data_IF_769489740938
#
_entry.id   IF_769489740938
#
_cell.length_a   1.000
_cell.length_b   1.000
_cell.length_c   1.000
_cell.angle_alpha   90.00
_cell.angle_beta   90.00
_cell.angle_gamma   90.00
#
_symmetry.space_group_name_H-M   'P 1'
#
loop_
_entity.id
_entity.type
_entity.pdbx_description
1 polymer ?
#
# COMPACT_ATOMS: atom_id res chain seq x y z
N UNK A 1 -4.85 -5.30 -15.51
CA UNK A 1 -5.61 -5.39 -14.47
C UNK A 1 -4.94 -6.45 -13.79
N UNK A 2 -4.57 -6.14 -12.80
CA UNK A 2 -3.56 -7.07 -11.53
C UNK A 2 -4.17 -6.61 -10.22
N UNK A 3 -3.55 -8.12 -9.45
CA UNK A 3 -3.98 -7.93 -7.60
C UNK A 3 -3.03 -8.88 -7.10
N UNK A 4 -3.14 -8.66 -6.08
CA UNK A 4 -2.60 -9.60 -4.52
C UNK A 4 -3.26 -9.40 -3.71
N UNK A 5 -3.70 -10.73 -2.74
CA UNK A 5 -4.41 -10.24 -1.54
C UNK A 5 -3.46 -11.89 -0.96
N UNK A 6 -3.09 -11.27 0.66
CA UNK A 6 -2.52 -11.90 1.57
C UNK A 6 -2.98 -12.01 2.67
N UNK A 7 -3.12 -12.98 3.55
CA UNK A 7 -3.06 -13.80 4.94
C UNK A 7 -2.19 -14.01 5.36
N UNK A 8 -1.73 -13.93 6.67
CA UNK A 8 -0.89 -14.38 8.10
C UNK A 8 -1.51 -14.75 9.28
N UNK A 9 -1.67 -15.60 9.73
CA UNK A 9 -1.62 -16.21 10.88
C UNK A 9 -0.70 -15.75 11.96
N UNK A 10 -0.40 -14.80 12.91
CA UNK A 10 0.50 -14.90 13.94
C UNK A 10 0.45 -15.10 15.34
N UNK A 11 1.33 -16.14 15.81
CA UNK A 11 1.18 -16.67 17.13
C UNK A 11 2.21 -16.27 17.83
N UNK A 12 2.07 -15.67 19.20
CA UNK A 12 2.95 -15.10 20.32
C UNK A 12 3.97 -16.83 20.56
N UNK A 13 4.88 -16.07 20.69
CA UNK A 13 5.83 -17.87 21.25
C UNK A 13 6.82 -17.72 22.94
N UNK A 14 6.59 -16.58 22.65
CA UNK A 14 6.82 -16.48 24.34
C UNK A 14 6.12 -15.00 25.11
N UNK A 15 6.06 -15.29 26.42
CA UNK A 15 5.27 -13.70 27.26
C UNK A 15 6.46 -12.27 26.64
N UNK A 16 5.31 -11.88 26.38
CA UNK A 16 6.26 -10.07 26.18
C UNK A 16 6.76 -9.23 27.25
N UNK A 17 7.86 -10.42 28.28
CA UNK A 17 8.07 -9.79 29.28
C UNK A 17 7.62 -8.37 29.84
N UNK A 18 5.90 -8.56 30.55
CA UNK A 18 5.28 -7.72 31.31
C UNK A 18 4.96 -6.84 30.51
N UNK A 19 4.37 -6.72 29.09
CA UNK A 19 3.40 -6.30 28.13
C UNK A 19 2.39 -7.10 28.32
N UNK A 20 1.39 -6.73 27.55
CA UNK A 20 0.06 -7.00 26.75
C UNK A 20 -0.18 -8.40 26.48
N UNK A 21 1.10 -9.36 25.81
CA UNK A 21 0.91 -10.19 25.11
C UNK A 21 1.63 -11.46 25.70
N UNK A 22 0.80 -11.96 26.03
CA UNK A 22 0.98 -13.97 26.47
C UNK A 22 1.46 -14.87 25.06
N UNK A 23 2.18 -15.90 25.86
CA UNK A 23 2.18 -16.91 25.25
C UNK A 23 0.77 -17.31 24.76
N UNK A 24 1.08 -17.85 23.24
CA UNK A 24 -0.12 -18.15 22.30
C UNK A 24 -1.13 -17.15 22.41
N UNK A 25 -0.74 -16.10 22.43
CA UNK A 25 -1.82 -14.87 21.38
C UNK A 25 -1.72 -15.01 20.12
N UNK A 26 -2.91 -14.87 19.78
CA UNK A 26 -2.97 -14.87 18.55
C UNK A 26 -3.16 -13.38 17.82
N UNK A 27 -3.27 -13.32 15.96
CA UNK A 27 -3.36 -12.05 15.62
C UNK A 27 -3.52 -12.83 14.15
N UNK A 28 -4.28 -12.12 13.33
CA UNK A 28 -4.56 -11.85 11.85
C UNK A 28 -4.17 -10.60 11.26
N UNK A 29 -3.21 -10.81 10.17
CA UNK A 29 -2.68 -9.75 9.81
C UNK A 29 -3.06 -10.03 8.08
N UNK A 30 -3.82 -9.39 7.49
CA UNK A 30 -4.32 -9.02 6.24
C UNK A 30 -3.96 -7.89 5.42
N UNK A 31 -3.72 -7.92 4.01
CA UNK A 31 -3.11 -6.61 3.19
C UNK A 31 -3.92 -7.50 1.57
N UNK A 32 -4.16 -6.33 0.84
CA UNK A 32 -4.06 -6.42 -0.17
C UNK A 32 -3.79 -4.86 -1.49
N UNK A 33 -3.66 -5.47 -2.82
CA UNK A 33 -3.69 -4.68 -3.59
C UNK A 33 -3.98 -4.80 -4.61
N UNK A 34 -4.64 -3.95 -5.57
CA UNK A 34 -5.21 -3.60 -7.20
C UNK A 34 -4.55 -2.65 -7.97
N UNK A 35 -4.29 -3.46 -9.40
CA UNK A 35 -3.68 -2.26 -10.06
C UNK A 35 -4.62 -2.46 -11.39
N UNK A 36 -5.23 -1.16 -12.38
CA UNK A 36 -5.35 -0.95 -13.23
C UNK A 36 -4.43 0.10 -14.57
N UNK A 37 -4.16 -0.72 -15.29
CA UNK A 37 -3.49 0.03 -16.30
C UNK A 37 -3.96 0.35 -18.25
N UNK A 38 -3.89 1.59 -18.73
CA UNK A 38 -4.31 1.47 -19.93
C UNK A 38 -3.06 1.72 -20.81
N UNK A 39 -3.03 0.87 -21.78
CA UNK A 39 -2.05 1.15 -22.32
C UNK A 39 -2.42 1.64 -23.80
N UNK A 40 -1.16 2.93 -24.26
CA UNK A 40 -1.49 3.40 -25.70
C UNK A 40 -2.54 4.81 -25.13
N UNK A 41 -2.92 4.96 -23.81
CA UNK A 41 -3.56 6.51 -23.43
C UNK A 41 -3.44 7.45 -23.98
N UNK A 42 -3.81 7.60 -24.87
CA UNK A 42 -3.72 9.28 -25.50
C UNK A 42 -2.36 9.44 -26.47
N UNK A 43 -1.38 8.83 -26.28
CA UNK A 43 -0.01 8.51 -27.22
C UNK A 43 0.28 6.74 -27.39
N UNK A 44 0.86 6.47 -28.27
CA UNK A 44 1.67 5.21 -28.51
C UNK A 44 2.98 5.15 -27.31
N UNK A 45 2.75 3.91 -26.76
CA UNK A 45 3.80 3.90 -25.68
C UNK A 45 3.25 4.43 -24.59
N UNK A 46 2.85 5.16 -24.38
CA UNK A 46 1.64 5.98 -22.91
C UNK A 46 1.34 4.70 -22.03
N UNK A 47 1.51 4.93 -21.04
CA UNK A 47 0.61 4.30 -20.29
C UNK A 47 -0.10 4.72 -18.39
N UNK A 48 -1.28 4.81 -18.60
CA UNK A 48 -1.93 5.25 -17.13
C UNK A 48 -2.32 4.08 -16.02
N UNK A 49 -1.78 4.69 -15.36
CA UNK A 49 -1.85 3.27 -14.17
C UNK A 49 -2.52 4.14 -13.15
N UNK A 50 -3.28 3.03 -12.12
CA UNK A 50 -3.63 3.73 -10.76
C UNK A 50 -3.24 2.20 -10.55
N UNK A 51 -3.24 2.38 -8.84
CA UNK A 51 -3.34 1.29 -8.30
C UNK A 51 -3.73 1.48 -6.83
N UNK A 52 -3.88 0.60 -5.73
CA UNK A 52 -3.91 0.76 -4.62
C UNK A 52 -4.32 -0.38 -3.33
N UNK A 53 -4.73 -0.07 -2.34
CA UNK A 53 -4.55 -1.45 -1.42
C UNK A 53 -4.35 -0.71 0.21
N UNK A 54 -4.46 -1.85 0.91
CA UNK A 54 -4.46 -1.82 2.19
C UNK A 54 -2.79 -2.45 2.21
N UNK A 55 -1.94 -1.61 3.73
CA UNK A 55 -0.85 -2.37 3.98
C UNK A 55 -1.49 -3.28 5.33
N UNK A 56 -0.13 -4.02 5.23
CA UNK A 56 -0.53 -4.88 6.41
C UNK A 56 -1.20 -4.28 7.64
N UNK A 57 -2.20 -4.80 7.94
CA UNK A 57 -3.07 -4.65 8.88
C UNK A 57 -3.12 -5.85 10.26
N UNK A 58 -2.72 -5.96 11.06
CA UNK A 58 -3.36 -6.81 12.05
C UNK A 58 -4.59 -6.26 12.71
N UNK A 59 -5.61 -7.57 13.26
CA UNK A 59 -7.10 -7.42 13.26
C UNK A 59 -7.00 -8.41 14.12
N UNK A 60 -8.19 -8.71 14.68
CA UNK A 60 -8.62 -9.97 15.61
C UNK A 60 -7.10 -10.18 16.75
N UNK A 61 -7.01 -9.27 17.13
CA UNK A 61 -5.59 -9.59 18.26
C UNK A 61 -6.12 -10.17 19.63
N UNK A 62 -5.83 -10.93 19.80
CA UNK A 62 -6.19 -11.94 21.25
C UNK A 62 -5.65 -11.09 22.36
N UNK A 63 -5.59 -11.08 23.39
CA UNK A 63 -5.21 -10.11 24.53
C UNK A 63 -6.05 -8.35 25.16
N UNK A 64 -5.70 -7.94 25.61
CA UNK A 64 -6.25 -6.56 26.11
C UNK A 64 -5.29 -5.63 25.35
N UNK A 65 -5.26 -5.80 24.51
CA UNK A 65 -4.10 -5.22 23.52
C UNK A 65 -5.25 -4.12 22.54
N UNK A 66 -4.65 -2.80 22.16
CA UNK A 66 -5.74 -2.45 21.23
C UNK A 66 -5.76 -2.73 19.70
N UNK A 67 -6.84 -3.10 19.57
CA UNK A 67 -6.92 -3.40 17.78
C UNK A 67 -6.65 -2.34 17.14
N UNK A 68 -6.06 -2.27 16.22
CA UNK A 68 -6.16 -1.08 15.49
C UNK A 68 -7.52 -1.26 14.53
N UNK A 69 -8.62 0.23 15.02
CA UNK A 69 -9.84 -0.49 14.80
C UNK A 69 -10.25 0.35 13.16
N UNK A 70 -9.14 0.83 12.75
CA UNK A 70 -8.97 2.15 11.70
C UNK A 70 -8.28 1.23 10.26
N UNK A 71 -8.20 1.48 9.43
CA UNK A 71 -7.43 1.05 7.97
C UNK A 71 -6.83 1.92 7.47
N UNK A 72 -5.69 2.11 6.93
CA UNK A 72 -4.49 2.52 6.05
C UNK A 72 -5.28 1.90 4.46
N UNK A 73 -5.46 3.23 3.96
CA UNK A 73 -5.42 2.78 2.37
C UNK A 73 -4.29 3.73 1.86
N UNK A 74 -3.18 3.11 0.46
CA UNK A 74 -3.05 3.81 0.09
C UNK A 74 -3.31 3.66 -1.52
N UNK A 75 -3.49 4.73 -2.59
CA UNK A 75 -3.73 4.81 -3.65
C UNK A 75 -2.76 5.35 -4.22
N UNK A 76 -2.84 5.09 -5.73
CA UNK A 76 -1.74 5.59 -6.91
C UNK A 76 -2.02 6.08 -8.12
N UNK A 77 -1.70 7.18 -8.60
CA UNK A 77 -1.53 7.15 -9.93
C UNK A 77 -0.63 7.65 -10.93
N UNK A 78 -0.59 6.79 -11.61
CA UNK A 78 1.18 7.01 -12.66
C UNK A 78 0.92 7.41 -14.02
N UNK A 79 1.63 7.91 -14.60
CA UNK A 79 1.13 8.47 -16.32
C UNK A 79 2.57 8.51 -16.91
N UNK A 80 2.79 7.09 -17.57
CA UNK A 80 3.94 7.12 -18.09
C UNK A 80 4.26 7.51 -19.42
N UNK A 81 4.87 8.49 -19.86
CA UNK A 81 4.73 9.39 -21.04
C UNK A 81 6.21 9.11 -22.15
N UNK A 82 6.11 8.78 -23.08
CA UNK A 82 7.32 8.64 -23.95
C UNK A 82 7.37 9.83 -24.73
N UNK A 83 8.35 10.74 -24.12
CA UNK A 83 8.94 11.90 -24.96
C UNK A 83 9.44 11.75 -26.09
N UNK A 84 10.21 11.00 -26.02
CA UNK A 84 11.10 10.66 -27.44
C UNK A 84 11.29 8.71 -27.13
N UNK A 85 12.62 8.64 -28.34
CA UNK A 85 12.85 6.88 -28.01
C UNK A 85 13.75 6.79 -27.00
N UNK A 86 14.40 7.68 -26.25
CA UNK A 86 15.66 7.61 -25.19
C UNK A 86 14.92 8.31 -24.35
N UNK A 87 13.92 8.91 -23.65
CA UNK A 87 13.87 9.80 -22.87
C UNK A 87 11.74 9.54 -22.42
N UNK A 88 11.58 8.66 -21.48
CA UNK A 88 10.53 8.75 -20.66
C UNK A 88 9.98 9.54 -19.36
N UNK A 89 8.79 10.25 -19.73
CA UNK A 89 8.57 11.20 -17.99
C UNK A 89 7.79 10.11 -17.51
N UNK A 90 7.55 9.66 -16.29
CA UNK A 90 6.51 8.92 -15.47
C UNK A 90 6.22 10.32 -14.30
N UNK A 91 5.40 11.35 -14.34
CA UNK A 91 4.34 12.01 -13.29
C UNK A 91 3.89 10.83 -12.63
N UNK A 92 3.53 11.20 -10.87
CA UNK A 92 2.68 10.14 -10.22
C UNK A 92 2.40 10.55 -9.45
N UNK A 93 1.47 10.67 -8.05
CA UNK A 93 1.17 10.75 -7.24
C UNK A 93 0.44 9.87 -6.21
N UNK A 94 0.34 9.68 -5.10
CA UNK A 94 0.25 8.75 -4.09
C UNK A 94 -0.22 9.66 -2.84
N UNK A 95 -1.39 9.11 -2.33
CA UNK A 95 -2.39 9.42 -1.20
C UNK A 95 -2.26 8.49 0.02
N UNK A 96 -1.99 8.30 1.27
CA UNK A 96 -2.40 7.42 2.17
C UNK A 96 -3.17 8.06 3.30
N UNK A 97 -4.33 7.44 3.09
CA UNK A 97 -4.94 7.86 4.25
C UNK A 97 -5.19 6.78 5.42
N UNK A 98 -5.35 7.79 6.94
CA UNK A 98 -5.58 7.02 8.11
C UNK A 98 -3.90 6.61 7.72
N UNK A 99 -2.99 6.98 7.92
CA UNK A 99 -1.60 6.27 8.33
C UNK A 99 -1.55 6.10 9.54
N UNK A 100 -0.95 4.27 9.89
CA UNK A 100 -1.03 3.75 10.88
C UNK A 100 -1.59 3.12 11.34
N UNK A 101 -2.99 3.01 10.20
CA UNK A 101 -4.23 2.34 10.35
C UNK A 101 -4.93 3.25 11.93
N UNK A 102 -4.97 4.07 11.44
CA UNK A 102 -5.47 5.17 12.74
C UNK A 102 -5.88 6.63 11.91
N UNK A 103 -7.62 7.12 12.08
CA UNK A 103 -8.04 7.85 10.77
C UNK A 103 -7.98 9.44 11.92
N UNK A 104 -7.47 9.29 13.00
CA UNK A 104 -7.14 10.76 13.92
C UNK A 104 -6.11 11.22 13.33
N UNK A 105 -4.99 10.26 12.31
CA UNK A 105 -3.76 10.67 11.63
C UNK A 105 -3.97 11.60 10.57
N UNK A 106 -3.78 12.51 10.20
CA UNK A 106 -3.59 13.47 8.53
C UNK A 106 -3.48 12.94 7.56
N UNK A 107 -4.15 12.80 5.94
CA UNK A 107 -3.92 12.18 4.71
C UNK A 107 -2.63 12.53 4.65
N UNK A 108 -1.70 12.37 4.07
CA UNK A 108 -0.94 12.14 3.56
C UNK A 108 -0.73 12.31 1.74
N UNK A 109 -0.30 13.00 1.08
CA UNK A 109 -0.27 13.95 -0.58
C UNK A 109 1.15 13.98 -0.61
N UNK A 110 1.70 12.78 -1.43
CA UNK A 110 2.51 12.96 -2.85
C UNK A 110 2.31 13.03 -4.03
N UNK A 111 3.45 13.63 -4.66
CA UNK A 111 3.38 13.81 -6.12
C UNK A 111 5.43 13.50 -6.19
N UNK A 112 5.30 12.95 -7.05
CA UNK A 112 6.85 12.31 -7.81
C UNK A 112 7.11 12.68 -9.58
N UNK A 113 7.90 13.12 -9.88
CA UNK A 113 8.25 12.74 -11.44
C UNK A 113 8.91 11.96 -11.29
N UNK A 114 9.15 10.77 -12.24
CA UNK A 114 10.38 10.01 -12.58
C UNK A 114 10.69 9.88 -13.71
N UNK A 115 11.66 10.51 -14.46
CA UNK A 115 12.66 10.58 -15.79
C UNK A 115 13.65 9.41 -15.97
N UNK A 116 13.55 8.84 -16.86
CA UNK A 116 14.05 7.21 -17.67
C UNK A 116 14.80 8.10 -18.89
N UNK A 117 15.92 7.62 -19.06
CA UNK A 117 16.81 7.58 -20.06
C UNK A 117 17.67 6.40 -20.50
N UNK A 118 17.40 6.09 -21.95
CA UNK A 118 18.00 5.18 -22.58
C UNK A 118 19.27 5.37 -23.60
N UNK A 119 20.29 4.90 -23.28
CA UNK A 119 21.78 4.52 -24.03
C UNK A 119 21.56 3.45 -25.14
#
# INVERSE_FOLDING_TARGET
LGGWFGYIDAEAEDDGNGGLTEEGDSADIFTWSANLSFIDFGKEGAVLSFAGGVPPKASDVEGDNPEDDDTSYLIEAQYKFPISKNILITPGAYVIFNPNHDDDNDTIWVGAIRTTFKF
#
